data_IF_833963393289
#
_entry.id   IF_833963393289
#
_cell.length_a   1.000
_cell.length_b   1.000
_cell.length_c   1.000
_cell.angle_alpha   90.00
_cell.angle_beta   90.00
_cell.angle_gamma   90.00
#
_symmetry.space_group_name_H-M   'P 1'
#
loop_
_entity.id
_entity.type
_entity.pdbx_description
1 polymer ?
#
# COMPACT_ATOMS: atom_id res chain seq x y z
N UNK A 1 -14.07 -4.03 19.72
CA UNK A 1 -13.37 -3.82 18.38
C UNK A 1 -12.10 -2.08 18.73
N UNK A 2 -11.19 -2.35 18.70
CA UNK A 2 -10.05 -1.15 19.33
C UNK A 2 -9.11 -0.76 17.81
N UNK A 3 -9.90 0.48 17.76
CA UNK A 3 -8.78 1.21 16.81
C UNK A 3 -7.78 2.34 16.87
N UNK A 4 -7.19 2.92 15.90
CA UNK A 4 -5.98 3.84 15.95
C UNK A 4 -6.22 4.51 14.60
N UNK A 5 -5.79 5.82 15.16
CA UNK A 5 -5.53 5.96 13.84
C UNK A 5 -4.38 6.83 13.26
N UNK A 6 -3.99 6.39 12.39
CA UNK A 6 -2.24 7.10 11.70
C UNK A 6 -2.58 8.25 10.61
N UNK A 7 -1.66 9.32 10.30
CA UNK A 7 -1.60 9.99 9.46
C UNK A 7 -0.88 9.06 7.98
N UNK A 8 -0.64 8.80 7.07
CA UNK A 8 0.36 8.80 5.89
C UNK A 8 -0.09 9.76 4.61
N UNK A 9 0.54 8.88 3.55
CA UNK A 9 0.18 10.02 2.05
C UNK A 9 -1.26 10.43 2.07
N UNK A 10 -1.90 10.98 1.26
CA UNK A 10 -3.36 11.23 1.19
C UNK A 10 -3.98 10.24 0.65
N UNK A 11 -3.19 10.32 -0.73
CA UNK A 11 -4.11 8.82 -1.50
C UNK A 11 -3.82 7.62 -0.97
N UNK A 12 -2.42 7.12 -0.84
CA UNK A 12 -2.64 6.37 0.12
C UNK A 12 -3.48 5.65 1.17
N UNK A 13 -3.66 6.72 2.15
CA UNK A 13 -5.05 6.49 2.49
C UNK A 13 -6.77 6.24 2.10
N UNK A 14 -7.10 7.18 1.16
CA UNK A 14 -8.08 6.95 0.23
C UNK A 14 -8.08 5.63 -0.80
N UNK A 15 -6.53 4.97 -0.71
CA UNK A 15 -6.74 3.60 -1.43
C UNK A 15 -6.98 2.28 -0.83
N UNK A 16 -6.63 2.43 0.72
CA UNK A 16 -6.97 1.66 1.79
C UNK A 16 -8.36 1.88 1.74
N UNK A 17 -8.99 2.54 2.57
CA UNK A 17 -10.53 3.28 2.47
C UNK A 17 -11.08 2.75 1.27
N UNK A 18 -10.75 2.57 0.16
CA UNK A 18 -11.67 2.55 -0.76
C UNK A 18 -11.49 0.53 -1.16
N UNK A 19 -10.04 0.26 -0.88
CA UNK A 19 -10.22 -1.44 -1.15
C UNK A 19 -10.91 -2.09 -0.01
N UNK A 20 -10.54 -1.61 1.79
CA UNK A 20 -11.20 -2.31 2.68
C UNK A 20 -12.87 -1.27 3.31
N UNK A 21 -13.55 -0.63 3.29
CA UNK A 21 -14.31 -0.19 3.74
C UNK A 21 -15.37 0.00 2.95
N UNK A 22 -15.97 -1.35 2.99
CA UNK A 22 -17.28 -1.87 2.38
C UNK A 22 -18.33 -1.60 2.82
N UNK A 23 -18.24 -1.02 4.34
CA UNK A 23 -19.52 -0.50 5.67
C UNK A 23 -19.99 0.88 5.25
N UNK A 24 -18.78 1.85 5.08
CA UNK A 24 -19.11 3.01 5.59
C UNK A 24 -18.86 3.35 6.91
N UNK A 25 -18.58 3.08 8.02
CA UNK A 25 -18.24 3.21 8.99
C UNK A 25 -17.42 3.65 9.76
N UNK A 26 -16.27 4.39 8.86
CA UNK A 26 -15.54 5.23 9.69
C UNK A 26 -14.09 4.76 9.50
N UNK A 27 -14.02 3.25 10.31
CA UNK A 27 -12.59 2.53 10.69
C UNK A 27 -12.70 1.57 9.16
N UNK A 28 -11.12 0.83 9.12
CA UNK A 28 -11.06 0.49 8.04
C UNK A 28 -10.78 -1.02 8.55
N UNK A 29 -11.10 -2.09 8.43
CA UNK A 29 -10.52 -3.10 8.79
C UNK A 29 -10.26 -4.20 7.48
N UNK A 30 -8.74 -4.35 8.14
CA UNK A 30 -7.93 -5.50 7.05
C UNK A 30 -7.95 -6.77 7.41
N UNK A 31 -8.73 -7.78 6.56
CA UNK A 31 -8.51 -9.17 6.16
C UNK A 31 -7.42 -9.84 7.22
N UNK A 32 -7.67 -11.07 7.67
CA UNK A 32 -6.80 -11.34 8.36
C UNK A 32 -5.55 -12.00 7.75
N UNK A 33 -6.13 -12.61 6.16
CA UNK A 33 -5.19 -13.21 5.24
C UNK A 33 -4.51 -12.48 4.47
N UNK A 34 -4.79 -10.51 5.07
CA UNK A 34 -3.90 -9.93 4.04
C UNK A 34 -2.55 -9.55 4.98
N UNK A 35 -1.07 -9.81 4.50
CA UNK A 35 0.01 -9.01 4.66
C UNK A 35 0.22 -8.24 5.66
N UNK A 36 -1.08 -6.86 5.09
CA UNK A 36 -0.86 -5.90 5.72
C UNK A 36 -1.05 -5.68 7.35
N UNK A 37 -2.12 -7.17 7.47
CA UNK A 37 -2.30 -6.90 8.93
C UNK A 37 -1.29 -7.87 9.70
N UNK A 38 -0.86 -8.83 8.94
CA UNK A 38 -0.09 -9.31 9.79
C UNK A 38 1.15 -8.34 10.36
N UNK A 39 1.49 -7.17 8.94
CA UNK A 39 2.61 -6.08 9.50
C UNK A 39 2.17 -5.50 10.68
N UNK A 40 0.90 -4.79 10.91
CA UNK A 40 0.51 -4.12 11.58
C UNK A 40 0.26 -4.87 12.62
N UNK A 41 0.20 -5.82 13.11
CA UNK A 41 0.13 -6.68 14.53
C UNK A 41 1.70 -6.57 15.04
N UNK A 42 2.74 -6.66 14.15
CA UNK A 42 4.17 -7.21 14.56
C UNK A 42 4.39 -5.74 14.88
N UNK A 43 3.93 -4.50 14.23
CA UNK A 43 4.12 -3.08 14.70
C UNK A 43 3.53 -2.98 16.22
N UNK A 44 2.33 -3.70 16.20
CA UNK A 44 1.58 -3.13 17.47
C UNK A 44 2.85 -3.17 18.94
N UNK A 45 2.31 -1.81 19.59
CA UNK A 45 3.31 -1.96 20.67
C UNK A 45 2.29 -1.32 21.79
N UNK A 46 2.84 -1.39 23.19
CA UNK A 46 2.29 -0.41 24.46
C UNK A 46 2.51 1.23 24.32
N UNK A 47 2.31 1.29 24.33
CA UNK A 47 2.11 3.26 24.64
C UNK A 47 3.05 3.34 25.44
N UNK A 48 3.78 4.56 25.47
CA UNK A 48 4.84 4.84 26.40
C UNK A 48 3.57 5.58 27.19
N UNK A 49 4.00 5.55 28.70
CA UNK A 49 3.06 6.78 29.45
C UNK A 49 3.56 8.17 28.78
N UNK A 50 4.41 8.88 28.58
CA UNK A 50 4.44 10.13 28.31
C UNK A 50 3.73 10.68 27.08
N UNK A 51 3.25 9.50 25.79
CA UNK A 51 2.87 9.58 24.68
C UNK A 51 1.21 10.12 24.96
N UNK A 52 0.48 10.78 24.14
CA UNK A 52 -1.03 11.01 24.55
C UNK A 52 -1.34 10.17 23.40
N UNK A 53 -2.95 9.77 23.29
CA UNK A 53 -3.55 9.53 22.02
C UNK A 53 -3.92 10.05 21.22
N UNK A 54 -3.82 9.55 19.97
CA UNK A 54 -3.61 10.36 18.70
C UNK A 54 -5.33 10.46 18.46
N UNK A 55 -5.67 11.50 18.57
CA UNK A 55 -7.73 11.76 18.13
C UNK A 55 -7.76 11.65 16.99
N UNK A 56 -6.58 12.41 16.05
CA UNK A 56 -6.68 12.79 14.51
C UNK A 56 -5.50 11.61 13.90
N UNK A 57 -6.09 11.43 12.76
CA UNK A 57 -5.55 11.03 11.24
C UNK A 57 -6.21 10.87 9.92
N UNK A 58 -5.86 10.99 9.12
CA UNK A 58 -6.50 10.45 7.84
C UNK A 58 -6.87 8.90 7.42
N UNK A 59 -6.37 8.08 8.46
CA UNK A 59 -6.89 6.82 8.35
C UNK A 59 -6.77 6.25 9.28
N UNK A 60 -8.57 5.76 9.94
CA UNK A 60 -8.60 5.16 11.31
C UNK A 60 -8.63 3.11 10.91
N UNK A 61 -7.64 2.71 11.72
CA UNK A 61 -7.87 0.58 11.85
C UNK A 61 -8.31 0.67 12.71
N UNK A 62 -8.76 -0.75 12.18
CA UNK A 62 -9.12 -1.64 13.17
C UNK A 62 -7.95 -2.13 13.79
N UNK A 63 -7.37 -2.86 14.72
CA UNK A 63 -5.93 -3.43 15.01
C UNK A 63 -6.78 -4.90 14.81
N UNK A 64 -5.48 -5.64 14.33
CA UNK A 64 -5.50 -6.70 14.70
C UNK A 64 -5.68 -7.68 16.00
N UNK A 65 -6.38 -8.40 16.25
CA UNK A 65 -6.99 -8.90 17.33
C UNK A 65 -6.87 -10.40 17.18
N UNK A 66 -6.24 -11.08 17.69
CA UNK A 66 -5.66 -12.34 17.88
C UNK A 66 -5.96 -13.33 19.26
N UNK A 67 -5.99 -14.61 19.45
CA UNK A 67 -6.20 -15.12 20.24
C UNK A 67 -5.27 -15.50 21.49
N UNK A 68 -4.30 -14.84 20.75
CA UNK A 68 -2.78 -15.55 21.95
C UNK A 68 -2.01 -14.48 21.02
N UNK A 69 -0.91 -13.68 21.79
CA UNK A 69 -0.14 -12.86 21.72
C UNK A 69 -0.58 -11.01 22.56
N UNK A 70 -0.77 -10.08 21.22
CA UNK A 70 -0.58 -8.89 21.46
C UNK A 70 -2.13 -8.34 22.09
N UNK A 71 -2.37 -7.95 22.72
CA UNK A 71 -3.93 -8.18 23.09
C UNK A 71 -4.15 -6.24 22.50
N UNK A 72 -4.86 -6.13 21.51
CA UNK A 72 -5.17 -4.73 21.29
C UNK A 72 -6.16 -3.59 22.16
N UNK A 73 -6.35 -4.18 23.24
CA UNK A 73 -6.65 -3.43 24.61
C UNK A 73 -5.28 -3.12 25.01
N UNK A 74 -3.77 -3.29 24.97
CA UNK A 74 -2.98 -2.94 25.94
C UNK A 74 -1.77 -2.87 24.76
N UNK A 75 -1.74 -3.13 23.66
CA UNK A 75 -1.02 -2.86 22.71
C UNK A 75 -1.77 -2.36 21.30
N UNK A 76 -2.47 -1.08 21.41
CA UNK A 76 -3.00 -0.02 21.00
C UNK A 76 -2.02 1.30 20.18
N UNK A 77 -0.18 1.03 20.51
CA UNK A 77 0.17 1.99 20.03
C UNK A 77 0.89 1.89 18.85
N UNK A 78 0.98 2.42 17.65
CA UNK A 78 1.83 2.18 16.27
C UNK A 78 3.23 3.69 16.61
N UNK A 79 4.42 3.76 16.59
CA UNK A 79 4.83 4.57 16.49
C UNK A 79 5.40 5.17 14.89
N UNK A 80 6.18 6.35 15.45
CA UNK A 80 6.33 6.82 14.16
C UNK A 80 6.96 6.14 12.94
N UNK A 81 7.88 5.34 13.62
CA UNK A 81 8.26 4.16 12.57
C UNK A 81 7.22 3.18 12.25
N UNK A 82 6.54 2.97 13.31
CA UNK A 82 5.38 1.41 12.45
C UNK A 82 4.79 2.13 11.22
N UNK A 83 4.23 3.53 11.51
CA UNK A 83 3.74 4.17 10.75
C UNK A 83 4.18 4.11 9.53
N UNK A 84 5.28 4.52 9.80
CA UNK A 84 6.23 4.78 8.19
C UNK A 84 6.25 3.39 7.77
N UNK A 85 6.49 2.21 8.21
CA UNK A 85 6.58 0.87 8.10
C UNK A 85 5.37 0.55 7.03
N UNK A 86 4.30 0.70 7.61
CA UNK A 86 3.16 0.56 7.52
C UNK A 86 2.73 1.09 6.33
N UNK A 87 2.78 2.49 5.73
CA UNK A 87 3.18 3.41 5.02
C UNK A 87 3.43 2.90 3.77
N UNK A 88 4.82 2.19 4.21
CA UNK A 88 5.98 2.23 3.13
C UNK A 88 5.37 0.31 2.30
N UNK A 89 4.82 -0.34 3.31
CA UNK A 89 4.00 -1.55 2.72
C UNK A 89 2.79 -1.28 2.21
N UNK A 90 1.89 -0.26 2.34
CA UNK A 90 0.92 0.33 1.53
C UNK A 90 0.94 0.66 -0.09
N UNK A 91 1.88 1.51 0.33
CA UNK A 91 2.32 2.25 -1.27
C UNK A 91 2.94 0.47 -1.95
N UNK A 92 3.67 -0.19 -1.87
CA UNK A 92 4.15 -1.35 -2.54
C UNK A 92 3.12 -1.98 -2.83
N UNK A 93 1.92 -2.42 -1.88
CA UNK A 93 0.66 -2.66 -2.29
C UNK A 93 -0.38 -2.23 -4.05
N UNK A 94 -0.07 -0.48 -3.74
CA UNK A 94 -0.99 0.21 -4.40
C UNK A 94 0.31 0.31 -5.74
N UNK A 95 1.14 -0.09 -5.78
CA UNK A 95 2.15 -0.06 -6.67
C UNK A 95 1.99 -1.17 -7.42
N UNK A 96 2.12 -2.60 -6.74
CA UNK A 96 1.97 -3.29 -7.36
C UNK A 96 0.57 -4.27 -8.20
N UNK A 97 -0.35 -3.30 -7.76
CA UNK A 97 -1.53 -3.58 -8.10
C UNK A 97 -2.04 -2.71 -9.16
N UNK A 98 -1.76 -1.14 -8.85
CA UNK A 98 -1.79 -0.32 -10.51
C UNK A 98 -0.79 -0.85 -11.62
N UNK A 99 0.36 -1.30 -10.99
CA UNK A 99 1.61 -1.68 -12.23
C UNK A 99 1.04 -2.84 -13.00
N UNK A 100 0.21 -4.22 -12.08
CA UNK A 100 -0.25 -5.03 -13.03
C UNK A 100 -1.02 -4.88 -13.74
N UNK A 101 -2.06 -3.88 -13.36
CA UNK A 101 -3.39 -3.07 -14.52
C UNK A 101 -2.71 -3.09 -15.60
N UNK A 102 -1.57 -1.99 -15.67
CA UNK A 102 -1.24 -1.20 -16.45
C UNK A 102 -0.33 -2.18 -17.64
N UNK A 103 0.14 -3.44 -16.75
CA UNK A 103 1.25 -4.53 -17.64
C UNK A 103 0.25 -5.59 -18.26
N UNK A 104 -1.32 -5.84 -17.57
CA UNK A 104 -1.92 -6.72 -18.16
C UNK A 104 -2.88 -5.76 -19.53
N UNK A 105 -2.63 -4.40 -19.28
CA UNK A 105 -3.16 -3.81 -20.67
C UNK A 105 -2.30 -3.86 -21.70
N UNK A 106 -1.09 -3.52 -21.62
CA UNK A 106 -0.09 -3.42 -22.62
C UNK A 106 0.10 -5.09 -23.08
N UNK A 107 0.15 -6.08 -21.89
CA UNK A 107 -0.17 -7.31 -23.02
C UNK A 107 -1.36 -7.45 -23.17
N UNK A 108 -2.47 -6.85 -23.57
CA UNK A 108 -3.69 -7.52 -24.07
C UNK A 108 -3.43 -6.28 -25.30
N UNK A 109 -2.65 -5.89 -26.08
CA UNK A 109 -2.32 -5.28 -27.11
C UNK A 109 -3.36 -3.70 -26.75
N UNK A 110 -3.22 -3.27 -25.45
CA UNK A 110 -3.85 -2.05 -25.21
C UNK A 110 -5.24 -1.50 -25.88
N UNK A 111 -5.66 -2.24 -25.07
CA UNK A 111 -7.45 -1.95 -25.49
C UNK A 111 -7.89 -1.02 -25.24
N UNK A 112 -7.19 -0.34 -23.91
CA UNK A 112 -7.82 0.93 -23.34
C UNK A 112 -6.23 1.40 -23.34
N UNK A 113 -6.45 3.09 -23.38
CA UNK A 113 -5.13 3.63 -23.39
C UNK A 113 -4.44 4.15 -21.56
N UNK A 114 -3.63 3.78 -21.86
CA UNK A 114 -3.23 3.75 -20.35
C UNK A 114 -3.41 4.64 -19.41
N UNK A 115 -3.87 6.21 -19.67
CA UNK A 115 -4.53 7.42 -19.41
C UNK A 115 -5.78 6.50 -18.67
N UNK A 116 -6.78 6.05 -19.24
CA UNK A 116 -7.81 5.31 -19.42
C UNK A 116 -7.71 4.60 -17.89
N UNK A 117 -7.15 3.25 -17.99
CA UNK A 117 -6.68 2.09 -16.76
C UNK A 117 -6.62 3.00 -15.53
N UNK A 118 -5.40 4.02 -15.66
CA UNK A 118 -5.35 4.62 -14.19
C UNK A 118 -6.54 5.68 -13.98
N UNK A 119 -7.00 6.00 -14.62
CA UNK A 119 -8.36 6.72 -14.47
C UNK A 119 -9.31 5.92 -13.89
N UNK A 120 -9.42 4.80 -14.20
CA UNK A 120 -10.98 3.21 -13.56
C UNK A 120 -10.09 3.14 -12.43
N UNK A 121 -8.58 2.97 -12.21
CA UNK A 121 -8.10 2.53 -11.01
C UNK A 121 -8.43 3.37 -9.97
N UNK A 122 -8.36 4.61 -10.08
CA UNK A 122 -8.18 5.58 -9.34
C UNK A 122 -10.17 5.89 -8.90
N UNK A 123 -11.37 5.63 -9.82
CA UNK A 123 -12.36 5.81 -9.29
C UNK A 123 -12.82 4.54 -8.63
N UNK A 124 -12.21 3.65 -9.38
CA UNK A 124 -12.34 2.33 -7.96
C UNK A 124 -12.61 2.06 -7.25
N UNK A 125 -10.77 3.42 -6.37
CA UNK A 125 -11.17 3.09 -5.06
C UNK A 125 -11.35 4.72 -4.40
N UNK A 126 -11.65 5.43 -5.01
CA UNK A 126 -12.01 6.79 -4.76
C UNK A 126 -11.03 7.69 -4.34
N UNK A 127 -9.82 7.43 -5.50
CA UNK A 127 -8.29 8.03 -5.21
C UNK A 127 -9.07 9.77 -5.51
N UNK A 128 -8.88 10.49 -5.18
CA UNK A 128 -8.76 12.22 -5.52
C UNK A 128 -7.05 12.92 -5.78
N UNK A 129 -6.59 12.45 -4.45
CA UNK A 129 -5.25 13.21 -3.83
C UNK A 129 -3.92 12.67 -4.90
N UNK A 130 -4.14 11.88 -6.03
CA UNK A 130 -2.91 11.73 -6.73
C UNK A 130 -3.57 12.18 -7.96
N UNK A 131 -2.75 12.78 -8.91
CA UNK A 131 -3.22 12.84 -10.58
C UNK A 131 -3.22 11.65 -11.08
N UNK A 132 -3.47 11.89 -12.46
CA UNK A 132 -2.96 10.57 -13.75
C UNK A 132 -1.97 10.91 -14.10
N UNK A 133 -1.40 11.65 -14.38
CA UNK A 133 -0.33 12.56 -15.14
C UNK A 133 1.07 11.36 -13.93
N UNK A 134 1.23 11.79 -12.50
CA UNK A 134 1.59 11.38 -11.63
C UNK A 134 1.73 9.89 -11.57
N UNK A 135 0.78 9.27 -11.25
CA UNK A 135 0.46 7.70 -11.82
C UNK A 135 1.03 7.09 -12.78
N UNK A 136 0.89 7.66 -14.22
CA UNK A 136 1.94 7.42 -15.57
C UNK A 136 3.51 7.60 -15.65
N UNK A 137 3.94 8.70 -15.11
CA UNK A 137 5.13 9.09 -14.48
C UNK A 137 6.10 8.14 -13.93
N UNK A 138 4.88 7.26 -12.83
CA UNK A 138 5.63 6.59 -11.55
C UNK A 138 5.31 5.06 -12.59
N UNK A 139 4.54 4.89 -13.45
CA UNK A 139 4.68 3.55 -14.41
C UNK A 139 6.32 3.60 -15.32
N UNK A 140 5.84 4.41 -15.88
CA UNK A 140 6.85 4.61 -16.95
C UNK A 140 8.67 4.60 -16.34
N UNK A 141 8.40 5.40 -14.99
CA UNK A 141 9.85 4.55 -14.32
C UNK A 141 10.04 3.39 -14.49
N UNK A 142 8.96 2.90 -13.42
CA UNK A 142 8.78 1.37 -13.61
C UNK A 142 9.30 0.48 -14.28
N UNK A 143 8.56 0.74 -15.63
CA UNK A 143 9.07 -0.15 -16.90
C UNK A 143 10.48 0.15 -17.04
N UNK A 144 10.80 1.51 -17.40
CA UNK A 144 12.88 1.65 -17.69
C UNK A 144 13.18 0.92 -16.94
N UNK A 145 12.82 1.20 -15.15
CA UNK A 145 13.73 0.30 -14.47
C UNK A 145 13.78 -1.53 -14.72
N UNK A 146 12.74 -1.93 -14.86
CA UNK A 146 12.53 -3.47 -15.59
C UNK A 146 13.61 -3.70 -17.09
N UNK A 147 13.71 -2.65 -17.79
CA UNK A 147 13.84 -2.57 -18.90
C UNK A 147 16.01 -2.31 -18.88
N UNK A 148 15.82 -2.11 -17.79
CA UNK A 148 17.39 -1.57 -17.52
C UNK A 148 18.00 -3.09 -16.38
N UNK A 149 17.06 -3.23 -15.62
CA UNK A 149 17.12 -4.61 -15.24
C UNK A 149 17.91 -5.97 -15.89
N UNK A 150 16.77 -5.95 -16.84
CA UNK A 150 17.21 -7.14 -18.17
C UNK A 150 18.20 -6.77 -18.70
N UNK A 151 18.12 -6.06 -19.28
CA UNK A 151 19.39 -5.19 -20.19
C UNK A 151 21.18 -5.76 -19.43
N UNK A 152 21.09 -5.26 -17.91
CA UNK A 152 22.00 -5.67 -17.04
C UNK A 152 22.24 -7.03 -17.11
N UNK A 153 21.48 -8.16 -16.84
CA UNK A 153 20.92 -9.78 -16.65
C UNK A 153 21.85 -10.16 -17.61
N UNK A 154 21.43 -9.88 -19.21
CA UNK A 154 21.46 -10.53 -20.29
C UNK A 154 23.38 -10.48 -21.16
N UNK A 155 23.56 -9.02 -19.90
CA UNK A 155 25.41 -8.76 -20.39
C UNK A 155 25.89 -9.62 -19.39
N UNK A 156 25.33 -9.69 -18.31
CA UNK A 156 26.15 -10.93 -17.35
C UNK A 156 26.04 -12.20 -17.78
N UNK A 157 24.92 -12.50 -18.31
CA UNK A 157 24.64 -13.79 -18.98
C UNK A 157 25.79 -14.05 -19.86
N UNK A 158 26.19 -13.27 -20.93
CA UNK A 158 26.78 -13.17 -22.17
C UNK A 158 28.73 -13.23 -21.82
N UNK A 159 28.96 -12.21 -21.20
CA UNK A 159 29.98 -12.23 -19.99
C UNK A 159 30.59 -14.00 -19.49
N UNK A 160 29.41 -14.50 -18.56
CA UNK A 160 29.83 -15.96 -18.59
C UNK A 160 29.57 -16.74 -19.29
N UNK A 161 29.29 -16.74 -20.57
CA UNK A 161 29.45 -18.03 -21.48
C UNK A 161 30.71 -17.65 -22.84
N UNK A 162 31.41 -16.45 -22.09
CA UNK A 162 32.31 -16.19 -23.07
C UNK A 162 33.67 -16.67 -22.68
N UNK A 163 33.40 -16.94 -20.83
CA UNK A 163 34.55 -17.76 -20.01
C UNK A 163 34.25 -19.23 -20.45
#
# INVERSE_FOLDING_TARGET
MITTKITITPYLAEYIIGKYNHCNKGEVRIPDSSDLYHIIWEYMSRRPAEVPVLESGNLEIALPDRRAGKDPAVYNYLSVRAVKGIELHIKNMFNQELHSELMDNDRRGHFLDNIDVVHKFLCTYGIESISEDALLKNYYRYREALRQRKKRKQRREKLFNIS
#
